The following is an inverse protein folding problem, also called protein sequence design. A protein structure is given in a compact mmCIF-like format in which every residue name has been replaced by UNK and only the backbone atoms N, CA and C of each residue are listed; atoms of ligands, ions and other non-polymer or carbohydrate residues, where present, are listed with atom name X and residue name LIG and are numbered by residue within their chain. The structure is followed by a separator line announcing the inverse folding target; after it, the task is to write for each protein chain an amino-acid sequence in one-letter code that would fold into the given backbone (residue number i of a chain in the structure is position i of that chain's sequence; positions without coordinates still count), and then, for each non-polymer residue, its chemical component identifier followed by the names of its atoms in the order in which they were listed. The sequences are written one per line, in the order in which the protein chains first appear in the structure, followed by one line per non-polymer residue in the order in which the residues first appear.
data_IF_935667867931
#
_entry.id   IF_935667867931
#
_cell.length_a   1.000
_cell.length_b   1.000
_cell.length_c   1.000
_cell.angle_alpha   90.00
_cell.angle_beta   90.00
_cell.angle_gamma   90.00
#
_symmetry.space_group_name_H-M   'P 1'
#
loop_
_entity.id
_entity.type
_entity.pdbx_description
1 polymer ?
#
# COMPACT_ATOMS: atom_id res chain seq x y z
N UNK A 1 25.16 0.16 -13.75
CA UNK A 1 24.61 -0.52 -12.23
C UNK A 1 25.02 -1.55 -12.62
N UNK A 2 25.18 -2.29 -11.66
CA UNK A 2 25.00 -3.81 -11.75
C UNK A 2 23.97 -4.49 -11.22
N UNK A 3 23.12 -5.51 -11.29
CA UNK A 3 22.01 -6.27 -10.87
C UNK A 3 21.95 -5.57 -8.94
N UNK A 4 23.01 -6.02 -8.21
CA UNK A 4 22.94 -5.80 -6.57
C UNK A 4 22.95 -4.33 -6.53
N UNK A 5 23.20 -3.22 -7.09
CA UNK A 5 23.27 -1.56 -7.23
C UNK A 5 21.78 -1.57 -7.16
N UNK A 6 21.46 -2.04 -8.73
CA UNK A 6 19.67 -1.76 -8.76
C UNK A 6 18.66 -2.34 -7.52
N UNK A 7 19.02 -3.74 -6.66
CA UNK A 7 18.11 -3.64 -6.02
C UNK A 7 18.70 -2.94 -4.95
N UNK A 8 19.43 -2.31 -4.29
CA UNK A 8 19.37 -1.95 -3.39
C UNK A 8 18.86 -0.56 -3.69
N UNK A 9 19.20 0.44 -4.93
CA UNK A 9 18.41 1.36 -5.34
C UNK A 9 16.74 1.30 -5.19
N UNK A 10 16.10 0.47 -5.57
CA UNK A 10 15.01 -0.24 -5.69
C UNK A 10 14.20 -0.39 -4.26
N UNK A 11 15.11 -0.61 -3.37
CA UNK A 11 14.73 -0.87 -1.92
C UNK A 11 15.29 0.31 -1.22
N UNK A 12 15.79 1.68 -1.35
CA UNK A 12 16.06 2.39 -0.66
C UNK A 12 14.68 2.97 0.20
N UNK A 13 13.83 3.55 -0.65
CA UNK A 13 12.74 4.52 -0.46
C UNK A 13 11.53 3.97 0.03
N UNK A 14 11.39 2.68 -0.13
CA UNK A 14 9.99 2.20 -0.48
C UNK A 14 9.93 0.58 -0.10
N UNK A 15 9.42 -0.22 0.29
CA UNK A 15 9.17 -1.54 0.40
C UNK A 15 9.23 -2.08 -0.85
N UNK A 16 9.07 -3.58 -1.28
CA UNK A 16 8.93 -4.04 -2.56
C UNK A 16 8.87 -5.57 -2.27
N UNK A 17 7.38 -6.46 -2.95
CA UNK A 17 7.92 -7.65 -2.76
C UNK A 17 8.58 -8.10 -3.98
N UNK A 18 9.12 -9.45 -3.63
CA UNK A 18 10.23 -9.89 -4.32
C UNK A 18 10.20 -10.48 -6.31
N UNK A 19 8.63 -10.10 -6.61
CA UNK A 19 8.05 -10.44 -7.85
C UNK A 19 8.15 -9.28 -8.44
N UNK A 20 7.57 -7.81 -7.65
CA UNK A 20 8.30 -6.59 -8.22
C UNK A 20 9.78 -6.06 -8.42
N UNK A 21 10.49 -6.77 -7.67
CA UNK A 21 11.60 -6.64 -7.74
C UNK A 21 12.38 -6.88 -8.71
N UNK A 22 12.25 -8.15 -9.04
CA UNK A 22 12.55 -9.22 -10.17
C UNK A 22 12.41 -7.87 -11.33
N UNK A 23 11.16 -7.63 -11.80
CA UNK A 23 10.48 -7.00 -12.83
C UNK A 23 11.26 -6.03 -12.93
N UNK A 24 11.40 -4.81 -11.61
CA UNK A 24 11.99 -3.38 -12.08
C UNK A 24 13.65 -3.97 -12.10
N UNK A 25 14.50 -4.20 -11.70
CA UNK A 25 15.75 -4.53 -11.65
C UNK A 25 16.23 -5.35 -13.21
N UNK A 26 15.36 -5.91 -14.01
CA UNK A 26 15.85 -6.88 -15.18
C UNK A 26 17.10 -7.66 -15.48
N UNK A 27 17.31 -8.43 -13.57
CA UNK A 27 17.96 -9.44 -13.79
C UNK A 27 16.86 -10.95 -13.46
N UNK A 28 17.83 -12.17 -13.65
CA UNK A 28 17.20 -13.41 -13.45
C UNK A 28 16.52 -13.82 -12.17
N UNK A 29 15.20 -14.03 -11.75
CA UNK A 29 14.89 -14.41 -10.77
C UNK A 29 16.15 -14.59 -9.24
N UNK A 30 16.81 -15.98 -10.09
CA UNK A 30 18.23 -16.55 -9.27
C UNK A 30 19.14 -15.26 -8.58
N UNK A 31 19.27 -14.53 -10.01
CA UNK A 31 20.36 -13.56 -9.77
C UNK A 31 20.16 -12.31 -8.33
N UNK A 32 18.65 -12.39 -8.34
CA UNK A 32 18.41 -11.54 -7.55
C UNK A 32 17.64 -12.03 -6.32
N UNK A 33 17.78 -13.24 -6.60
CA UNK A 33 16.94 -14.48 -5.46
C UNK A 33 18.91 -14.37 -4.94
N UNK A 34 19.83 -14.79 -4.99
CA UNK A 34 21.40 -14.22 -4.74
C UNK A 34 21.49 -13.27 -4.20
N UNK A 35 21.75 -11.87 -4.24
CA UNK A 35 21.82 -10.85 -4.10
C UNK A 35 20.73 -10.52 -2.98
N UNK A 36 19.67 -10.97 -2.93
CA UNK A 36 19.23 -10.58 -1.55
C UNK A 36 19.39 -11.26 -0.70
N UNK A 37 19.71 -12.66 -0.59
CA UNK A 37 20.59 -12.73 0.67
C UNK A 37 21.53 -12.44 1.01
N UNK A 38 22.42 -12.10 0.30
CA UNK A 38 23.81 -11.54 0.64
C UNK A 38 23.47 -10.04 0.98
N UNK A 39 22.67 -9.60 0.64
CA UNK A 39 22.13 -8.19 1.30
C UNK A 39 21.31 -8.42 2.99
N UNK A 40 20.62 -9.32 2.73
CA UNK A 40 19.94 -9.46 4.55
C UNK A 40 21.03 -9.90 5.44
N UNK A 41 22.20 -10.86 4.61
CA UNK A 41 23.52 -11.37 5.57
C UNK A 41 24.38 -9.76 6.26
N UNK A 42 24.29 -8.94 5.01
CA UNK A 42 25.08 -7.72 5.42
C UNK A 42 24.47 -7.11 6.36
N UNK A 43 22.76 -7.36 6.74
CA UNK A 43 21.72 -5.90 7.14
C UNK A 43 21.83 -5.06 6.36
N UNK A 44 21.84 -4.51 5.05
CA UNK A 44 21.20 -3.86 4.74
C UNK A 44 20.06 -3.48 4.18
N UNK A 45 19.20 -4.69 4.24
CA UNK A 45 17.71 -4.83 3.23
C UNK A 45 17.16 -5.71 4.67
N UNK A 46 15.85 -5.62 5.16
CA UNK A 46 15.52 -6.75 6.28
C UNK A 46 14.31 -7.21 5.19
N UNK A 47 13.02 -8.42 5.81
CA UNK A 47 12.02 -8.36 5.13
C UNK A 47 10.81 -8.67 6.22
N UNK A 48 9.90 -8.34 6.00
CA UNK A 48 8.34 -9.16 6.73
C UNK A 48 7.99 -10.39 5.76
N UNK A 49 7.48 -11.23 6.91
CA UNK A 49 6.90 -12.01 6.47
C UNK A 49 5.43 -11.77 6.21
N UNK A 50 4.85 -11.99 5.00
CA UNK A 50 3.20 -12.14 5.57
C UNK A 50 2.58 -13.13 4.14
N UNK A 51 1.50 -12.32 3.83
CA UNK A 51 1.03 -13.44 2.62
C UNK A 51 2.26 -13.12 1.42
N UNK A 52 3.10 -12.04 1.33
CA UNK A 52 3.90 -11.75 0.62
C UNK A 52 5.56 -11.34 1.81
N UNK A 53 6.52 -11.94 0.74
CA UNK A 53 7.35 -11.68 1.15
C UNK A 53 7.75 -10.36 0.77
N UNK A 54 8.10 -9.52 2.17
CA UNK A 54 8.09 -7.87 1.31
C UNK A 54 9.82 -6.98 2.42
N UNK A 55 10.63 -6.88 1.10
CA UNK A 55 11.82 -6.23 1.29
C UNK A 55 11.84 -4.87 1.55
N UNK A 56 12.70 -4.34 2.61
CA UNK A 56 12.86 -3.01 2.97
C UNK A 56 14.11 -2.35 3.65
N UNK A 57 14.57 -1.04 3.16
CA UNK A 57 15.41 -0.67 4.01
C UNK A 57 15.50 -0.62 5.54
N UNK A 58 16.25 -1.38 6.62
CA UNK A 58 15.81 -1.15 7.94
C UNK A 58 15.32 -0.01 8.60
N UNK A 59 16.00 1.57 7.91
CA UNK A 59 15.47 2.80 8.34
C UNK A 59 14.31 2.99 8.04
N UNK A 60 13.33 2.24 7.24
CA UNK A 60 12.01 2.49 6.97
C UNK A 60 11.14 2.56 7.91
N UNK A 61 9.96 3.45 8.29
CA UNK A 61 9.05 3.41 9.71
C UNK A 61 7.97 2.38 9.27
N UNK A 62 7.93 1.32 10.17
CA UNK A 62 7.17 0.16 10.20
C UNK A 62 5.81 0.37 9.66
N UNK A 63 5.49 1.48 9.84
CA UNK A 63 3.50 1.71 9.73
C UNK A 63 3.95 1.91 8.44
N UNK A 64 4.52 2.23 7.69
CA UNK A 64 4.77 2.72 6.35
C UNK A 64 4.38 1.36 5.49
N UNK A 65 5.21 -0.09 6.10
CA UNK A 65 5.79 -1.21 5.16
C UNK A 65 4.15 -1.87 5.85
N UNK A 66 3.67 -1.94 6.73
CA UNK A 66 2.47 -2.30 6.75
C UNK A 66 1.24 -1.75 5.99
N UNK A 67 1.32 0.21 5.73
CA UNK A 67 0.78 0.72 4.65
C UNK A 67 0.61 -0.42 3.30
N UNK A 68 2.00 0.02 3.17
CA UNK A 68 2.23 -0.80 1.77
C UNK A 68 1.72 -2.68 1.53
N UNK A 69 2.25 -3.21 2.62
CA UNK A 69 1.28 -4.92 3.06
C UNK A 69 -0.20 -4.75 2.34
N UNK A 70 -0.96 -3.76 3.19
CA UNK A 70 -2.13 -3.54 2.61
C UNK A 70 -2.93 -3.21 1.64
N UNK A 71 -1.81 -1.87 0.77
CA UNK A 71 -1.77 -1.83 -0.41
C UNK A 71 -1.94 -3.26 -1.72
N UNK A 72 -1.43 -3.88 -0.97
CA UNK A 72 -1.76 -5.12 -2.05
C UNK A 72 -2.72 -5.90 -2.01
N UNK A 73 -3.88 -5.56 -1.56
CA UNK A 73 -4.72 -6.13 -1.56
C UNK A 73 -5.74 -5.22 -2.16
N UNK A 74 -6.07 -5.85 -3.50
CA UNK A 74 -7.23 -4.98 -4.57
C UNK A 74 -8.14 -4.27 -3.51
N UNK A 75 -8.91 -5.14 -2.93
CA UNK A 75 -10.65 -4.30 -2.11
C UNK A 75 -10.14 -2.90 -1.30
N UNK A 76 -8.91 -3.16 -0.82
CA UNK A 76 -8.50 -2.67 0.30
C UNK A 76 -8.24 -1.14 -0.90
N UNK A 77 -7.14 -1.58 -1.54
CA UNK A 77 -7.09 -0.28 -2.27
C UNK A 77 -7.90 0.42 -3.16
N UNK A 78 -9.19 -0.57 -3.41
CA UNK A 78 -10.13 0.31 -5.03
C UNK A 78 -11.27 0.99 -2.90
N UNK A 79 -10.96 0.68 -2.14
CA UNK A 79 -11.82 1.81 -1.11
C UNK A 79 -11.12 2.51 -0.72
N UNK A 80 -9.66 2.27 -0.94
CA UNK A 80 -9.10 3.57 -0.05
C UNK A 80 -8.94 4.80 -0.87
N UNK A 81 -8.47 4.17 -2.19
CA UNK A 81 -8.95 5.21 -3.36
C UNK A 81 -10.32 6.11 -3.35
N UNK A 82 -11.26 5.20 -3.20
CA UNK A 82 -12.71 5.90 -3.22
C UNK A 82 -12.89 7.14 -2.03
N UNK A 83 -12.13 6.70 -0.81
CA UNK A 83 -12.30 7.34 0.63
C UNK A 83 -11.27 8.41 0.30
N UNK A 84 -10.04 8.46 -0.34
CA UNK A 84 -9.75 9.25 -0.61
C UNK A 84 -10.14 10.83 -1.45
N UNK A 85 -10.95 10.47 -2.48
CA UNK A 85 -11.31 11.24 -3.07
C UNK A 85 -13.15 11.78 -2.67
N UNK A 86 -13.43 11.30 -2.14
CA UNK A 86 -14.96 11.58 -1.35
C UNK A 86 -14.59 12.14 0.32
N UNK A 87 -16.21 12.64 0.86
CA UNK A 87 -16.04 12.73 2.16
C UNK A 87 -16.16 11.50 2.98
N UNK A 88 -16.96 11.28 4.27
CA UNK A 88 -17.61 10.58 4.80
C UNK A 88 -18.31 9.14 3.55
N UNK A 89 -18.17 8.10 3.41
CA UNK A 89 -19.51 7.42 2.98
C UNK A 89 -19.75 6.14 4.09
N UNK A 90 -21.08 5.65 3.91
CA UNK A 90 -21.66 4.64 4.59
C UNK A 90 -20.97 3.02 3.91
N UNK A 91 -20.98 2.39 4.18
CA UNK A 91 -20.54 1.07 3.89
C UNK A 91 -21.64 0.70 2.11
N UNK A 92 -23.11 0.92 2.23
CA UNK A 92 -23.57 0.67 1.53
C UNK A 92 -23.26 1.59 -0.23
N UNK A 93 -23.04 2.86 0.48
CA UNK A 93 -22.17 3.74 -0.43
C UNK A 93 -21.07 3.26 -1.51
N UNK A 94 -20.50 2.50 -0.32
CA UNK A 94 -18.96 2.02 -0.42
C UNK A 94 -19.01 0.64 -1.88
N UNK A 95 -20.18 0.23 -1.00
CA UNK A 95 -20.68 -1.02 -2.10
C UNK A 95 -21.17 -1.28 -3.17
N UNK A 96 -21.68 0.21 -3.64
CA UNK A 96 -22.28 0.25 -5.01
C UNK A 96 -21.34 1.18 -5.46
N UNK A 97 -20.10 1.75 -5.35
CA UNK A 97 -19.13 2.78 -5.88
C UNK A 97 -18.47 1.40 -5.86
N UNK A 98 -17.51 1.16 -5.77
CA UNK A 98 -16.88 -0.21 -5.62
C UNK A 98 -16.87 -1.63 -6.42
N UNK A 99 -18.20 -1.76 -6.82
CA UNK A 99 -19.19 -2.78 -7.11
C UNK A 99 -18.19 -4.04 -6.01
N UNK A 100 -18.46 -4.12 -5.14
CA UNK A 100 -17.68 -5.03 -4.63
C UNK A 100 -19.13 -5.39 -3.18
N UNK A 101 -18.93 -7.01 -3.03
CA UNK A 101 -20.09 -7.49 -2.16
C UNK A 101 -19.90 -6.62 -0.60
N UNK A 102 -21.19 -7.09 -0.19
CA UNK A 102 -21.29 -6.50 1.70
C UNK A 102 -20.40 -7.47 2.28
N UNK A 103 -20.11 -8.62 2.36
CA UNK A 103 -19.17 -9.49 3.52
C UNK A 103 -17.59 -8.91 2.93
N UNK A 104 -17.29 -8.20 1.59
CA UNK A 104 -15.99 -7.93 1.32
C UNK A 104 -15.85 -6.46 1.67
N UNK A 105 -16.43 -5.73 1.46
CA UNK A 105 -16.56 -4.43 1.71
C UNK A 105 -16.89 -4.20 3.44
N UNK A 106 -17.16 -5.16 4.04
CA UNK A 106 -17.09 -5.07 5.80
C UNK A 106 -15.90 -5.83 6.34
N UNK A 107 -15.40 -6.72 5.88
CA UNK A 107 -13.90 -7.10 6.19
C UNK A 107 -12.81 -5.74 5.74
N UNK A 108 -12.98 -5.40 4.87
CA UNK A 108 -11.84 -4.18 4.23
C UNK A 108 -11.71 -3.04 4.89
N UNK A 109 -13.28 -3.15 5.82
CA UNK A 109 -13.42 -1.90 6.62
C UNK A 109 -12.96 -2.20 7.76
N UNK A 110 -12.93 -2.95 8.20
CA UNK A 110 -12.52 -3.68 9.49
C UNK A 110 -10.64 -3.43 9.22
N UNK A 111 -10.41 -4.53 8.44
CA UNK A 111 -9.25 -4.08 8.75
C UNK A 111 -8.54 -2.57 8.52
N UNK A 112 -8.98 -1.57 7.71
CA UNK A 112 -8.66 -0.68 7.51
C UNK A 112 -8.69 0.21 8.55
N UNK A 113 -9.85 0.10 9.46
CA UNK A 113 -9.80 0.68 11.32
C UNK A 113 -9.43 -0.01 12.10
N UNK A 114 -9.06 -1.33 12.13
CA UNK A 114 -8.15 -2.14 12.73
C UNK A 114 -6.67 -1.41 12.65
N UNK A 115 -5.80 -0.88 11.33
CA UNK A 115 -5.13 -0.31 10.87
C UNK A 115 -4.95 1.33 11.20
N UNK A 116 -5.99 1.89 11.88
CA UNK A 116 -6.09 3.14 11.95
C UNK A 116 -6.25 4.26 10.96
N UNK A 117 -5.98 3.46 9.83
CA UNK A 117 -6.50 4.50 8.38
C UNK A 117 -7.51 5.12 8.49
N UNK A 118 -9.07 4.06 8.79
CA UNK A 118 -10.10 4.31 8.77
C UNK A 118 -10.81 4.97 10.11
N UNK A 119 -11.77 5.77 10.23
CA UNK A 119 -12.08 6.09 11.38
C UNK A 119 -13.99 5.93 11.09
N UNK A 120 -14.78 5.46 12.15
CA UNK A 120 -16.13 5.62 11.82
C UNK A 120 -16.50 6.68 12.51
N UNK A 121 -17.87 7.79 11.50
CA UNK A 121 -18.59 8.48 12.24
C UNK A 121 -20.10 8.45 12.38
N UNK A 122 -20.23 8.07 13.59
CA UNK A 122 -21.65 8.07 14.27
C UNK A 122 -22.62 9.36 13.76
N UNK A 123 -23.44 8.88 12.84
CA UNK A 123 -24.48 9.71 12.90
C UNK A 123 -26.11 8.99 13.42
N UNK A 124 -26.80 8.97 14.59
CA UNK A 124 -27.47 7.68 14.86
C UNK A 124 -28.76 8.12 13.78
N UNK A 125 -29.28 7.19 13.12
CA UNK A 125 -28.96 5.47 13.15
C UNK A 125 -27.76 5.40 12.12
N UNK A 126 -27.47 6.34 11.38
CA UNK A 126 -26.64 6.10 10.24
C UNK A 126 -24.77 6.31 10.91
N UNK A 127 -24.11 5.59 10.27
CA UNK A 127 -22.31 4.78 10.45
C UNK A 127 -21.57 5.33 8.91
N UNK A 128 -20.99 6.08 9.31
CA UNK A 128 -19.84 6.65 7.86
C UNK A 128 -18.76 6.61 8.20
N UNK A 129 -17.58 5.82 7.02
CA UNK A 129 -16.37 5.70 7.26
C UNK A 129 -15.67 6.98 6.65
N UNK A 130 -14.78 7.31 7.02
CA UNK A 130 -13.66 8.61 6.71
C UNK A 130 -12.24 8.07 7.09
N UNK A 131 -11.25 8.19 6.36
CA UNK A 131 -9.81 8.49 5.85
C UNK A 131 -9.14 9.61 7.57
N UNK A 132 -8.41 8.94 8.55
CA UNK A 132 -8.26 9.48 9.80
C UNK A 132 -7.54 10.29 9.49
N UNK A 133 -6.17 10.57 8.59
CA UNK A 133 -5.12 11.47 8.26
C UNK A 133 -5.46 11.08 6.90
N UNK A 134 -5.69 12.01 5.92
CA UNK A 134 -5.57 12.25 4.57
C UNK A 134 -4.29 12.90 4.23
N UNK A 135 -3.41 13.65 4.94
CA UNK A 135 -1.95 14.11 4.77
C UNK A 135 -1.46 12.99 4.69
N UNK A 136 -1.33 12.63 5.48
CA UNK A 136 -0.10 11.50 5.92
C UNK A 136 -0.44 9.86 4.85
N UNK A 137 -1.67 9.91 4.30
CA UNK A 137 -2.14 8.46 3.81
C UNK A 137 -0.99 9.32 2.08
N UNK A 138 -2.18 10.69 1.76
CA UNK A 138 -1.27 11.41 0.25
C UNK A 138 0.33 10.82 0.48
N UNK A 139 1.08 10.99 1.57
CA UNK A 139 2.58 11.54 1.73
C UNK A 139 2.92 10.37 1.31
N UNK A 140 2.51 9.43 1.80
CA UNK A 140 2.86 7.38 2.03
C UNK A 140 2.60 7.54 0.48
N UNK A 141 1.56 7.68 -0.62
CA UNK A 141 0.90 7.17 -1.58
C UNK A 141 2.39 7.79 -2.73
N UNK A 142 2.32 9.11 -2.11
CA UNK A 142 3.03 10.12 -3.00
C UNK A 142 4.77 9.57 -3.06
N UNK A 143 5.06 9.37 -1.89
CA UNK A 143 6.34 8.77 -1.58
C UNK A 143 6.78 7.27 -2.49
N UNK A 144 5.28 6.82 -3.02
CA UNK A 144 5.67 5.49 -3.38
C UNK A 144 5.57 5.22 -5.07
N UNK A 145 6.78 4.88 -5.59
CA UNK A 145 6.65 4.92 -6.87
C UNK A 145 6.11 3.51 -7.91
N UNK A 146 5.00 2.91 -6.53
CA UNK A 146 4.82 1.59 -6.66
C UNK A 146 3.65 1.40 -7.91
N UNK A 147 3.63 0.47 -8.88
CA UNK A 147 2.88 0.16 -10.35
C UNK A 147 1.49 -0.50 -9.34
N UNK A 148 1.26 -0.50 -7.40
CA UNK A 148 0.33 -1.15 -6.93
C UNK A 148 -0.55 0.33 -6.86
N UNK A 149 -0.46 1.33 -6.72
CA UNK A 149 -0.90 2.56 -6.42
C UNK A 149 -1.18 4.18 -7.83
N UNK A 150 -0.79 3.10 -8.81
CA UNK A 150 -1.07 4.09 -10.03
C UNK A 150 -2.37 4.21 -10.32
N UNK A 151 -3.47 3.49 -9.62
CA UNK A 151 -5.35 4.00 -9.91
C UNK A 151 -5.04 4.89 -8.99
N UNK A 152 -4.49 5.20 -7.62
CA UNK A 152 -4.99 5.61 -6.62
C UNK A 152 -4.22 6.85 -7.37
N UNK A 153 -3.07 7.21 -7.65
CA UNK A 153 -2.37 8.43 -7.94
C UNK A 153 -2.70 9.22 -9.20
N UNK A 154 -3.30 8.24 -10.37
CA UNK A 154 -4.41 8.83 -11.03
C UNK A 154 -5.67 9.64 -10.25
N UNK A 155 -6.41 9.32 -9.88
CA UNK A 155 -7.52 9.58 -9.23
C UNK A 155 -6.71 11.14 -8.30
N UNK A 156 -5.88 10.35 -7.77
CA UNK A 156 -5.06 12.03 -6.98
C UNK A 156 -4.96 12.99 -7.67
N UNK A 157 -4.35 13.04 -8.75
CA UNK A 157 -3.68 14.03 -9.69
C UNK A 157 -4.86 14.58 -10.37
N UNK A 158 -6.08 14.19 -10.50
CA UNK A 158 -7.15 14.93 -11.15
C UNK A 158 -7.75 15.69 -10.07
N UNK A 159 -7.27 15.18 -8.35
CA UNK A 159 -7.90 16.22 -7.60
C UNK A 159 -7.05 17.43 -7.06
N UNK A 160 -5.98 17.28 -7.59
CA UNK A 160 -5.02 18.28 -7.25
C UNK A 160 -4.45 19.08 -8.35
N UNK A 161 -5.14 19.13 -9.55
CA UNK A 161 -5.03 20.07 -10.89
C UNK A 161 -6.05 20.50 -11.14
N UNK A 162 -6.94 20.71 -10.07
CA UNK A 162 -8.02 21.60 -9.88
C UNK A 162 -8.27 22.85 -8.98
#
# INVERSE_FOLDING_TARGET
MNCRENILESILFEPVTFMNLVNTVNCSPETVNKYVHELEDQKKIIHKKGKFKIFYNPVLELEKIDFYELMLNNSIKSTLSLLLTSKDLSQFEIEQKTLKSRPTVSRTLSVLVQNNIVEINYHAPFKTYLIKNKPKIISWIKQTNSHLIDDVTDNMVVMFSQ
#
